data_IF_317175123184
#
_entry.id   IF_317175123184
#
_cell.length_a   1.000
_cell.length_b   1.000
_cell.length_c   1.000
_cell.angle_alpha   90.00
_cell.angle_beta   90.00
_cell.angle_gamma   90.00
#
_symmetry.space_group_name_H-M   'P 1'
#
loop_
_entity.id
_entity.type
_entity.pdbx_description
1 polymer ?
#
# COMPACT_ATOMS: atom_id res chain seq x y z
N UNK A 1 -0.17 16.50 22.65
CA UNK A 1 0.54 17.04 21.35
C UNK A 1 0.85 16.17 20.10
N UNK A 2 0.74 16.13 19.17
CA UNK A 2 0.91 15.48 17.76
C UNK A 2 2.16 14.95 17.87
N UNK A 3 2.73 13.98 17.51
CA UNK A 3 4.46 13.78 17.56
C UNK A 3 4.79 13.87 16.28
N UNK A 4 5.17 14.69 15.52
CA UNK A 4 5.97 15.11 14.34
C UNK A 4 7.02 14.28 14.28
N UNK A 5 7.75 14.43 13.03
CA UNK A 5 9.41 13.73 12.67
C UNK A 5 9.88 15.42 12.32
N UNK A 6 11.21 15.47 12.51
CA UNK A 6 11.78 16.36 12.50
C UNK A 6 11.84 16.73 10.38
N UNK A 7 11.32 16.00 10.05
CA UNK A 7 11.10 16.14 8.63
C UNK A 7 9.94 16.74 8.50
N UNK A 8 8.80 16.27 8.66
CA UNK A 8 7.20 16.95 9.16
C UNK A 8 7.52 18.38 9.64
N UNK A 9 8.26 18.58 10.78
CA UNK A 9 8.53 19.96 11.20
C UNK A 9 9.04 20.90 10.55
N UNK A 10 10.26 20.84 9.91
CA UNK A 10 11.03 20.97 8.68
C UNK A 10 9.86 21.20 7.53
N UNK A 11 9.76 20.58 6.84
CA UNK A 11 8.69 20.77 5.56
C UNK A 11 7.27 21.83 5.95
N UNK A 12 6.93 21.72 6.99
CA UNK A 12 5.85 22.67 7.89
C UNK A 12 5.97 24.04 7.64
N UNK A 13 7.71 23.99 8.37
CA UNK A 13 8.13 25.56 8.41
C UNK A 13 8.75 25.91 7.56
N UNK A 14 9.45 25.43 6.71
CA UNK A 14 9.82 25.97 5.27
C UNK A 14 9.24 25.14 4.11
N UNK A 15 8.10 25.02 3.91
CA UNK A 15 7.49 24.77 2.39
C UNK A 15 8.30 24.89 0.98
N UNK A 16 8.35 23.89 0.83
CA UNK A 16 8.91 23.76 -0.84
C UNK A 16 7.83 24.06 -2.00
N UNK A 17 8.54 24.63 -2.56
CA UNK A 17 6.98 24.90 -4.07
C UNK A 17 5.83 25.41 -3.67
N UNK A 18 5.38 26.78 -2.87
CA UNK A 18 4.60 26.90 -2.62
C UNK A 18 4.03 28.18 -3.45
N UNK A 19 3.06 27.95 -3.75
CA UNK A 19 2.53 29.03 -4.76
C UNK A 19 1.94 29.04 -6.13
N UNK A 20 1.57 29.08 -7.59
CA UNK A 20 0.77 28.93 -8.78
C UNK A 20 2.22 29.15 -9.64
N UNK A 21 1.68 28.62 -10.78
CA UNK A 21 1.97 28.39 -12.20
C UNK A 21 1.31 29.11 -12.71
N UNK A 22 1.86 29.90 -14.00
CA UNK A 22 0.81 30.64 -14.90
C UNK A 22 1.40 29.81 -16.08
N UNK A 23 -0.24 29.88 -16.72
CA UNK A 23 -0.45 28.63 -17.44
C UNK A 23 0.31 26.93 -17.48
N UNK A 24 -0.33 26.62 -16.20
CA UNK A 24 0.08 25.12 -15.51
C UNK A 24 -0.35 24.07 -16.72
N UNK A 25 0.48 22.74 -17.03
CA UNK A 25 0.07 22.01 -17.94
C UNK A 25 -1.08 21.20 -17.30
N UNK A 26 -0.95 20.86 -16.17
CA UNK A 26 -2.33 19.92 -15.04
C UNK A 26 -2.15 20.80 -13.91
N UNK A 27 -3.44 20.74 -13.56
CA UNK A 27 -4.10 21.82 -12.19
C UNK A 27 -5.04 20.52 -11.69
N UNK A 28 -5.26 19.81 -10.44
CA UNK A 28 -6.08 19.09 -9.47
C UNK A 28 -6.08 20.27 -8.52
N UNK A 29 -7.40 20.40 -8.15
CA UNK A 29 -7.83 20.92 -7.02
C UNK A 29 -9.01 20.02 -5.95
N UNK A 30 -8.50 19.50 -4.43
CA UNK A 30 -9.09 18.37 -3.81
C UNK A 30 -9.31 18.92 -2.25
N UNK A 31 -10.36 18.50 -1.81
CA UNK A 31 -10.96 18.80 -0.54
C UNK A 31 -11.69 20.29 -0.53
N UNK A 32 -12.21 21.11 0.56
CA UNK A 32 -12.84 22.23 0.76
C UNK A 32 -12.89 22.83 1.78
N UNK A 33 -12.91 23.87 2.15
CA UNK A 33 -12.88 24.81 2.75
C UNK A 33 -13.63 24.68 4.52
N UNK A 34 -14.91 23.63 3.78
CA UNK A 34 -15.96 23.69 4.36
C UNK A 34 -15.30 22.16 5.98
N UNK A 35 -14.53 21.66 4.98
CA UNK A 35 -13.67 19.92 5.49
C UNK A 35 -12.63 20.45 6.12
N UNK A 36 -12.42 21.46 6.32
CA UNK A 36 -11.38 22.16 6.57
C UNK A 36 -9.75 22.02 6.21
N UNK A 37 -9.85 20.84 5.30
CA UNK A 37 -8.25 21.34 4.23
C UNK A 37 -9.04 21.24 2.99
N UNK A 38 -7.64 21.80 1.90
CA UNK A 38 -8.19 22.14 0.93
C UNK A 38 -6.49 22.04 0.21
N UNK A 39 -6.39 21.85 -0.82
CA UNK A 39 -5.23 21.50 -1.72
C UNK A 39 -5.28 21.94 -3.47
N UNK A 40 -5.20 22.73 -3.88
CA UNK A 40 -4.74 22.62 -5.71
C UNK A 40 -3.30 22.39 -5.53
N UNK A 41 -3.00 21.20 -6.43
CA UNK A 41 -1.79 20.86 -7.30
C UNK A 41 -1.44 21.44 -8.09
N UNK A 42 -0.83 22.14 -9.18
CA UNK A 42 0.14 22.24 -10.35
C UNK A 42 1.10 22.12 -10.87
N UNK A 43 1.59 21.69 -12.08
CA UNK A 43 2.79 21.26 -12.97
C UNK A 43 2.68 21.73 -14.14
N UNK A 44 3.88 22.09 -15.14
CA UNK A 44 4.88 22.41 -15.80
C UNK A 44 5.44 21.28 -16.06
N UNK A 45 5.26 20.84 -17.26
CA UNK A 45 6.26 20.09 -18.47
C UNK A 45 7.50 21.07 -18.92
N UNK A 46 8.66 19.77 -19.21
CA UNK A 46 9.78 20.30 -20.12
C UNK A 46 9.44 19.76 -21.10
N UNK A 47 10.78 20.07 -22.52
CA UNK A 47 10.83 19.55 -23.78
C UNK A 47 10.83 17.93 -23.55
N UNK A 48 11.47 17.11 -22.53
CA UNK A 48 11.08 15.76 -22.43
C UNK A 48 10.20 15.22 -21.60
N UNK A 49 8.98 16.02 -21.19
CA UNK A 49 8.01 15.80 -21.08
C UNK A 49 8.20 15.02 -19.50
N UNK A 50 8.78 15.89 -18.40
CA UNK A 50 9.51 14.96 -17.32
C UNK A 50 8.55 16.72 -16.32
N UNK A 51 7.98 16.03 -15.31
CA UNK A 51 7.77 17.25 -14.75
C UNK A 51 8.76 18.59 -14.24
N UNK A 52 8.91 19.75 -15.14
CA UNK A 52 10.03 20.32 -14.36
C UNK A 52 9.56 21.56 -13.23
N UNK A 53 8.58 21.87 -13.27
CA UNK A 53 7.71 22.90 -12.03
C UNK A 53 6.79 22.06 -11.43
N UNK A 54 6.23 22.50 -10.05
CA UNK A 54 5.11 22.22 -9.31
C UNK A 54 4.96 22.84 -8.00
N UNK A 55 4.02 23.17 -8.51
CA UNK A 55 3.63 24.75 -7.40
C UNK A 55 2.17 23.77 -6.81
N UNK A 56 1.80 24.40 -5.74
CA UNK A 56 1.08 24.18 -4.68
C UNK A 56 0.11 25.19 -3.71
N UNK A 57 -0.67 25.21 -3.53
CA UNK A 57 -1.43 26.26 -2.62
C UNK A 57 -2.46 25.21 -1.69
N UNK A 58 -2.03 24.89 -0.40
CA UNK A 58 -3.15 24.91 0.68
C UNK A 58 -3.49 25.23 1.44
N UNK A 59 -4.63 25.06 2.51
CA UNK A 59 -5.41 25.41 3.49
C UNK A 59 -5.92 24.16 3.99
N UNK A 60 -4.87 24.54 5.84
CA UNK A 60 -4.77 22.68 6.22
C UNK A 60 -3.79 23.10 7.70
N UNK A 61 -3.63 21.81 8.12
CA UNK A 61 -2.79 21.67 9.05
C UNK A 61 -1.54 21.29 9.03
N UNK A 62 -0.53 21.58 9.61
CA UNK A 62 0.82 21.30 9.49
C UNK A 62 1.08 19.99 8.61
N UNK A 63 0.30 18.72 9.00
CA UNK A 63 0.83 17.72 8.22
C UNK A 63 -0.10 17.92 6.72
N UNK A 64 -1.00 18.89 6.55
CA UNK A 64 -1.41 18.81 5.31
C UNK A 64 -0.21 19.78 4.23
N UNK A 65 -0.12 20.88 4.81
CA UNK A 65 1.25 21.78 4.26
C UNK A 65 2.26 20.42 3.96
N UNK A 66 2.93 19.95 4.74
CA UNK A 66 4.02 18.84 5.46
C UNK A 66 3.94 18.07 3.81
N UNK A 67 2.94 17.49 3.90
CA UNK A 67 2.41 16.31 3.00
C UNK A 67 2.82 16.87 1.26
N UNK A 68 1.75 17.84 0.70
CA UNK A 68 2.15 18.67 -0.30
C UNK A 68 3.08 19.49 -0.73
N UNK A 69 4.24 19.87 0.67
CA UNK A 69 5.60 20.20 0.42
C UNK A 69 6.05 18.70 -0.31
N UNK A 70 5.61 17.76 0.47
CA UNK A 70 7.05 16.73 0.31
C UNK A 70 6.73 15.58 -1.20
N UNK A 71 5.35 15.82 -1.23
CA UNK A 71 5.15 15.45 -2.35
C UNK A 71 5.45 16.13 -3.58
N UNK A 72 5.55 17.29 -3.71
CA UNK A 72 6.23 18.23 -4.68
C UNK A 72 7.74 18.40 -4.98
N UNK A 73 8.42 17.45 -4.01
CA UNK A 73 9.74 17.39 -4.56
C UNK A 73 9.79 15.80 -4.84
N UNK A 74 9.09 15.00 -4.34
CA UNK A 74 9.04 13.94 -5.33
C UNK A 74 8.39 13.82 -6.82
N UNK A 75 8.01 14.51 -6.87
CA UNK A 75 7.05 14.54 -8.12
C UNK A 75 8.23 15.35 -9.60
N UNK A 76 9.04 15.91 -9.28
CA UNK A 76 9.90 16.97 -9.75
C UNK A 76 10.94 15.95 -10.93
N UNK A 77 10.99 16.14 -11.80
CA UNK A 77 11.90 15.53 -12.80
C UNK A 77 11.31 13.80 -13.25
N UNK A 78 10.02 13.65 -12.91
CA UNK A 78 9.26 12.47 -13.25
C UNK A 78 8.24 12.60 -14.18
N UNK A 79 8.39 11.56 -14.92
CA UNK A 79 7.26 11.63 -16.19
C UNK A 79 5.81 11.79 -15.32
N UNK A 80 5.07 12.17 -16.13
CA UNK A 80 3.57 11.64 -15.44
C UNK A 80 2.83 10.27 -15.42
N UNK A 81 3.92 9.46 -15.48
CA UNK A 81 3.44 8.20 -15.66
C UNK A 81 4.04 7.57 -14.32
N UNK A 82 5.32 8.35 -14.24
CA UNK A 82 5.55 7.79 -12.89
C UNK A 82 5.71 8.25 -11.82
N UNK A 83 5.16 9.77 -11.46
CA UNK A 83 4.44 10.41 -11.07
C UNK A 83 3.15 9.87 -10.55
N UNK A 84 2.46 9.09 -11.19
CA UNK A 84 0.95 8.67 -11.07
C UNK A 84 1.08 7.49 -10.01
N UNK A 85 2.23 6.59 -10.21
CA UNK A 85 2.44 5.64 -9.03
C UNK A 85 3.23 5.83 -7.93
N UNK A 86 3.10 7.44 -7.20
CA UNK A 86 3.65 7.55 -6.04
C UNK A 86 2.37 7.19 -5.38
N UNK A 87 2.44 6.77 -4.02
CA UNK A 87 1.30 5.98 -3.11
C UNK A 87 1.39 7.09 -2.27
N UNK A 88 -0.03 7.34 -1.24
CA UNK A 88 -0.22 7.95 -0.37
C UNK A 88 0.83 7.60 0.89
N UNK A 89 1.19 6.19 1.05
CA UNK A 89 2.58 5.52 2.20
C UNK A 89 3.38 6.09 1.91
N UNK A 90 4.06 5.76 0.29
CA UNK A 90 5.18 6.97 0.31
C UNK A 90 5.12 8.12 0.52
N UNK A 91 4.51 9.35 0.41
CA UNK A 91 4.82 10.32 0.90
C UNK A 91 4.64 10.49 2.65
N UNK A 92 4.29 9.75 2.89
CA UNK A 92 3.92 9.57 4.48
C UNK A 92 5.39 8.95 4.59
N UNK A 93 6.03 7.99 4.49
CA UNK A 93 7.68 7.29 4.46
C UNK A 93 8.14 8.70 4.13
N UNK A 94 8.57 9.13 3.21
CA UNK A 94 9.24 10.30 3.03
C UNK A 94 9.41 11.43 4.05
N UNK A 95 8.14 11.61 4.65
CA UNK A 95 8.29 12.44 5.98
C UNK A 95 8.83 11.75 7.24
N UNK A 96 9.23 10.35 7.06
CA UNK A 96 9.43 8.98 8.03
C UNK A 96 8.06 9.07 8.71
N UNK A 97 6.77 9.08 8.40
CA UNK A 97 6.00 8.68 9.10
C UNK A 97 5.46 10.36 9.66
N UNK A 98 4.15 9.80 9.52
CA UNK A 98 2.57 10.79 9.94
C UNK A 98 2.20 10.38 11.23
N UNK A 99 1.54 11.10 11.92
CA UNK A 99 0.63 10.13 12.99
C UNK A 99 -0.86 9.45 12.41
N UNK A 100 -1.12 8.36 12.73
CA UNK A 100 -2.05 7.56 12.08
C UNK A 100 -3.38 8.76 11.96
N UNK A 101 -3.59 9.54 12.85
CA UNK A 101 -5.08 10.24 12.62
C UNK A 101 -4.27 10.88 11.42
N UNK A 102 -3.61 11.65 10.78
CA UNK A 102 -2.91 12.57 9.69
C UNK A 102 -2.71 11.84 8.78
N UNK A 103 -2.79 10.48 8.48
CA UNK A 103 -2.84 9.94 7.30
C UNK A 103 -4.03 10.38 6.19
N UNK A 104 -4.70 11.38 6.31
CA UNK A 104 -5.61 11.40 5.21
C UNK A 104 -5.08 13.10 5.02
N UNK A 105 -3.97 13.58 5.15
CA UNK A 105 -3.25 14.63 4.64
C UNK A 105 -2.20 14.49 3.66
N UNK A 106 -2.51 12.61 3.29
CA UNK A 106 -1.24 12.25 2.47
C UNK A 106 -2.16 11.94 1.43
N UNK A 107 -2.71 11.12 1.69
CA UNK A 107 -4.25 10.63 0.47
C UNK A 107 -4.48 11.79 0.01
N UNK A 108 -4.73 13.26 0.54
CA UNK A 108 -5.42 14.50 -0.46
C UNK A 108 -4.38 14.86 -1.22
N UNK A 109 -3.14 14.96 -0.45
CA UNK A 109 -2.03 14.74 -1.95
C UNK A 109 -1.55 13.99 -2.56
N UNK A 110 -2.06 12.85 -3.15
CA UNK A 110 -2.22 11.97 -3.93
C UNK A 110 -3.62 12.10 -4.46
N UNK A 111 -4.30 12.62 -4.23
CA UNK A 111 -5.64 13.11 -4.98
C UNK A 111 -5.10 14.22 -5.61
N UNK A 112 -4.92 15.49 -5.22
CA UNK A 112 -4.45 16.21 -5.72
C UNK A 112 -3.74 16.49 -7.44
N UNK A 113 -2.53 15.68 -7.22
CA UNK A 113 -1.71 15.10 -7.94
C UNK A 113 -2.51 14.35 -9.16
N UNK A 114 -3.35 13.16 -8.91
CA UNK A 114 -4.03 12.44 -9.64
C UNK A 114 -5.39 13.14 -10.31
N UNK A 115 -5.84 14.52 -9.68
CA UNK A 115 -6.78 15.19 -10.70
C UNK A 115 -6.20 16.22 -11.28
N UNK A 116 -4.87 16.57 -10.84
CA UNK A 116 -3.98 17.25 -11.87
C UNK A 116 -3.45 16.46 -12.94
N UNK A 117 -3.09 15.17 -12.63
CA UNK A 117 -2.52 14.40 -13.79
C UNK A 117 -4.11 14.10 -15.24
N UNK A 118 -4.78 14.00 -14.43
CA UNK A 118 -6.38 13.78 -15.31
C UNK A 118 -6.77 15.00 -16.21
N UNK A 119 -6.70 16.14 -15.59
CA UNK A 119 -6.76 17.73 -16.20
C UNK A 119 -5.69 17.62 -17.14
N UNK A 120 -4.55 17.24 -17.14
CA UNK A 120 -3.59 17.41 -18.28
C UNK A 120 -3.65 16.28 -19.51
N UNK A 121 -4.18 15.30 -19.18
CA UNK A 121 -4.65 14.09 -20.19
C UNK A 121 -5.84 14.44 -20.47
N UNK A 122 -7.11 15.36 -20.49
CA UNK A 122 -8.00 15.80 -20.57
C UNK A 122 -8.93 17.02 -20.95
N UNK A 123 -8.11 17.52 -20.26
CA UNK A 123 -8.26 19.39 -20.07
C UNK A 123 -9.58 19.79 -18.91
N UNK A 124 -10.09 18.53 -18.87
CA UNK A 124 -11.09 18.75 -17.93
C UNK A 124 -10.55 18.73 -16.67
N UNK A 125 -11.30 20.04 -15.79
CA UNK A 125 -11.37 19.99 -14.15
C UNK A 125 -11.95 19.05 -13.60
N UNK A 126 -11.30 17.85 -13.18
CA UNK A 126 -12.05 17.07 -11.61
C UNK A 126 -12.97 17.72 -10.64
N UNK A 127 -13.91 18.26 -10.78
CA UNK A 127 -14.89 18.70 -10.05
C UNK A 127 -15.90 17.90 -9.40
N UNK A 128 -15.45 17.21 -8.25
CA UNK A 128 -16.23 16.10 -7.86
C UNK A 128 -17.15 16.02 -7.67
N UNK A 129 -18.56 15.99 -8.78
CA UNK A 129 -19.87 16.00 -9.00
C UNK A 129 -19.80 15.36 -7.66
N UNK A 130 -20.47 16.07 -6.24
CA UNK A 130 -20.60 15.19 -5.42
C UNK A 130 -23.04 14.85 -5.43
N UNK A 131 -23.36 15.04 -7.14
CA UNK A 131 -24.70 14.98 -6.86
C UNK A 131 -24.68 13.72 -7.09
N UNK A 132 -24.10 12.91 -8.48
CA UNK A 132 -23.83 11.45 -8.24
C UNK A 132 -23.39 10.20 -7.60
N UNK A 133 -22.31 10.77 -6.57
CA UNK A 133 -22.39 9.39 -5.52
C UNK A 133 -22.94 9.61 -4.59
N UNK A 134 -23.37 8.44 -3.97
CA UNK A 134 -23.65 8.26 -2.77
C UNK A 134 -22.67 8.69 -1.69
N UNK A 135 -23.30 9.61 -1.18
CA UNK A 135 -22.69 10.10 0.18
C UNK A 135 -22.70 9.24 1.06
N UNK A 136 -22.01 8.86 2.08
CA UNK A 136 -21.89 7.93 3.05
C UNK A 136 -21.90 8.96 4.50
N UNK A 137 -20.72 9.69 4.27
CA UNK A 137 -20.49 10.89 5.89
C UNK A 137 -20.55 12.21 5.29
N UNK A 138 -22.04 12.39 5.92
CA UNK A 138 -22.79 14.22 5.64
C UNK A 138 -21.81 15.08 5.83
N UNK A 139 -21.08 14.74 7.33
CA UNK A 139 -20.27 15.93 8.00
C UNK A 139 -18.97 16.24 7.14
N UNK A 140 -18.24 15.15 6.50
CA UNK A 140 -17.17 15.74 5.61
C UNK A 140 -17.11 15.34 4.36
N UNK A 141 -18.41 15.10 3.39
CA UNK A 141 -18.69 15.00 2.40
C UNK A 141 -17.95 13.68 1.36
N UNK A 142 -17.74 12.46 2.38
CA UNK A 142 -17.06 11.22 1.73
C UNK A 142 -18.24 10.36 1.23
N UNK A 143 -17.94 10.18 0.06
CA UNK A 143 -18.52 8.78 -0.43
C UNK A 143 -18.81 7.88 -0.48
N UNK A 144 -19.08 6.34 -1.03
CA UNK A 144 -19.19 4.96 -0.77
C UNK A 144 -17.58 4.66 -1.43
N UNK A 145 -18.02 5.63 -2.94
CA UNK A 145 -16.39 5.02 -3.73
C UNK A 145 -15.15 5.46 -2.85
N UNK A 146 -15.09 6.78 -2.45
CA UNK A 146 -13.88 7.03 -1.51
C UNK A 146 -13.65 5.94 -0.64
N UNK A 147 -14.75 5.86 0.26
CA UNK A 147 -14.41 4.86 1.64
C UNK A 147 -13.47 3.61 0.70
N UNK A 148 -14.43 2.75 -0.45
CA UNK A 148 -14.24 1.67 -1.04
C UNK A 148 -12.24 1.64 -1.20
N UNK A 149 -12.05 2.61 -2.37
CA UNK A 149 -11.34 3.81 -2.45
C UNK A 149 -9.70 3.52 -1.50
N UNK A 150 -10.16 4.17 -0.49
CA UNK A 150 -8.86 4.01 0.63
C UNK A 150 -8.86 2.81 1.22
N UNK A 151 -9.80 1.92 1.44
CA UNK A 151 -9.74 0.83 2.18
C UNK A 151 -9.02 -0.24 1.42
N UNK A 152 -9.38 -0.44 -0.04
CA UNK A 152 -8.49 -1.42 -0.86
C UNK A 152 -7.43 -0.90 -1.31
N UNK A 153 -6.74 0.51 -1.41
CA UNK A 153 -5.81 0.95 -1.37
C UNK A 153 -4.32 0.41 -0.27
N UNK A 154 -4.84 0.69 0.98
CA UNK A 154 -4.47 0.74 1.74
C UNK A 154 -4.79 -0.78 3.05
N UNK A 155 -5.40 -1.09 2.51
CA UNK A 155 -5.98 -2.66 2.75
C UNK A 155 -6.51 -2.51 4.44
N UNK A 156 -7.22 -1.29 4.61
CA UNK A 156 -8.11 -1.54 5.67
C UNK A 156 -8.89 -2.24 6.27
N UNK A 157 -9.15 -2.25 7.41
CA UNK A 157 -9.74 -3.57 8.12
C UNK A 157 -11.09 -2.71 9.11
N UNK A 158 -10.67 -1.70 10.00
CA UNK A 158 -11.23 -1.17 10.67
C UNK A 158 -11.86 -0.13 10.41
N UNK A 159 -13.16 0.62 11.08
CA UNK A 159 -13.61 1.62 11.33
C UNK A 159 -12.91 3.22 11.44
N UNK A 160 -11.98 2.73 12.18
CA UNK A 160 -10.70 3.82 12.70
C UNK A 160 -9.82 4.24 11.75
N UNK A 161 -9.08 3.42 11.02
CA UNK A 161 -8.30 3.19 9.99
C UNK A 161 -8.87 4.09 9.48
N UNK A 162 -10.08 3.78 8.51
CA UNK A 162 -10.87 4.70 7.59
C UNK A 162 -10.94 6.18 8.22
N UNK A 163 -11.39 6.27 9.11
CA UNK A 163 -11.31 7.72 9.58
C UNK A 163 -10.12 8.37 9.72
N UNK A 164 -9.04 7.37 9.79
CA UNK A 164 -7.80 8.15 10.24
C UNK A 164 -7.08 8.71 8.22
N UNK A 165 -7.97 8.04 7.25
CA UNK A 165 -7.08 7.80 6.05
C UNK A 165 -8.39 9.34 4.95
N UNK A 166 -9.52 9.12 5.19
CA UNK A 166 -10.69 10.03 4.76
C UNK A 166 -11.76 10.50 5.82
N UNK A 167 -11.15 10.85 6.96
CA UNK A 167 -12.12 11.36 7.74
C UNK A 167 -14.09 11.24 8.00
N UNK A 168 -13.98 9.90 7.34
CA UNK A 168 -15.74 9.45 7.42
C UNK A 168 -15.62 8.71 9.05
N UNK A 169 -16.85 8.58 9.46
CA UNK A 169 -17.09 8.33 10.63
C UNK A 169 -16.29 9.47 12.71
N UNK A 170 -15.40 10.18 11.61
CA UNK A 170 -14.59 11.00 12.47
C UNK A 170 -15.76 12.17 13.28
N UNK A 171 -16.82 12.89 12.93
CA UNK A 171 -17.88 13.83 13.03
C UNK A 171 -18.72 13.26 14.12
N UNK A 172 -20.01 13.11 13.44
CA UNK A 172 -20.74 12.98 14.76
C UNK A 172 -21.42 10.89 14.91
N UNK A 173 -20.44 10.34 13.65
CA UNK A 173 -20.07 8.92 14.27
C UNK A 173 -21.55 8.04 13.03
N UNK A 174 -22.75 8.81 12.92
CA UNK A 174 -23.82 7.82 12.00
C UNK A 174 -23.39 6.99 11.11
N UNK A 175 -22.00 7.77 10.11
CA UNK A 175 -21.78 6.67 9.44
C UNK A 175 -21.01 5.54 9.38
N UNK A 176 -20.77 5.14 11.06
CA UNK A 176 -19.98 4.00 10.97
C UNK A 176 -20.60 2.80 10.73
N UNK A 177 -21.45 2.47 10.94
CA UNK A 177 -21.91 1.14 10.47
C UNK A 177 -21.72 1.14 8.83
N UNK A 178 -22.44 2.02 8.35
CA UNK A 178 -22.42 1.82 6.67
C UNK A 178 -21.00 1.32 6.61
N UNK A 179 -19.66 2.68 6.78
CA UNK A 179 -18.47 2.35 6.80
C UNK A 179 -18.24 0.82 6.88
N UNK A 180 -18.27 0.09 7.96
CA UNK A 180 -18.24 -1.35 8.58
C UNK A 180 -18.81 -2.31 7.40
N UNK A 181 -20.28 -2.21 7.00
CA UNK A 181 -20.92 -2.69 5.54
C UNK A 181 -19.77 -2.84 4.70
N UNK A 182 -19.07 -1.39 4.25
CA UNK A 182 -18.81 -1.36 3.00
C UNK A 182 -17.27 -1.95 3.28
N UNK A 183 -16.69 -2.02 4.68
CA UNK A 183 -14.98 -2.76 4.42
C UNK A 183 -15.71 -4.62 4.83
N UNK A 184 -16.91 -5.07 5.33
CA UNK A 184 -17.18 -6.09 5.21
C UNK A 184 -17.61 -6.65 3.52
N UNK A 185 -18.14 -6.38 2.89
CA UNK A 185 -18.44 -6.27 1.46
C UNK A 185 -17.15 -6.44 0.59
N UNK A 186 -16.36 -5.52 0.82
CA UNK A 186 -15.21 -5.86 -0.15
C UNK A 186 -14.38 -6.90 0.37
N UNK A 187 -13.99 -7.01 1.82
CA UNK A 187 -13.39 -8.92 2.17
C UNK A 187 -14.42 -9.44 1.91
N UNK A 188 -15.64 -9.38 1.72
CA UNK A 188 -16.03 -10.74 0.87
C UNK A 188 -16.06 -10.94 -0.48
N UNK A 189 -16.06 -9.69 -1.23
CA UNK A 189 -15.95 -9.64 -2.72
C UNK A 189 -14.62 -10.02 -2.99
N UNK A 190 -13.42 -10.08 -2.61
CA UNK A 190 -12.26 -10.38 -2.77
C UNK A 190 -12.53 -11.97 -2.61
N UNK A 191 -12.22 -12.29 -3.98
CA UNK A 191 -11.41 -14.24 -3.53
C UNK A 191 -10.67 -14.10 -2.28
N UNK A 192 -10.57 -14.71 -1.43
CA UNK A 192 -9.10 -15.11 -0.38
C UNK A 192 -8.23 -14.69 -1.04
N UNK A 193 -7.77 -13.51 -1.18
CA UNK A 193 -6.59 -13.01 -0.66
C UNK A 193 -5.45 -13.51 0.21
N UNK A 194 -4.36 -14.40 0.50
CA UNK A 194 -3.62 -14.67 1.74
C UNK A 194 -3.69 -13.27 2.56
N UNK A 195 -4.30 -13.82 3.44
CA UNK A 195 -4.38 -12.93 4.28
C UNK A 195 -3.53 -12.89 5.29
N UNK A 196 -1.83 -11.98 5.15
CA UNK A 196 -1.15 -11.97 6.23
C UNK A 196 -1.59 -12.17 7.19
N UNK A 197 -2.17 -13.51 8.14
CA UNK A 197 -2.87 -13.56 9.03
C UNK A 197 -2.37 -13.14 9.99
N UNK A 198 -2.52 -12.34 11.07
CA UNK A 198 -2.75 -12.45 12.51
C UNK A 198 -2.70 -13.64 13.16
N UNK A 199 -1.99 -14.03 14.25
CA UNK A 199 -1.65 -15.69 14.17
C UNK A 199 -3.33 -15.81 14.83
N UNK A 200 -4.01 -16.60 13.97
CA UNK A 200 -5.08 -17.71 14.72
C UNK A 200 -4.32 -18.50 15.29
N UNK A 201 -5.18 -18.80 16.50
CA UNK A 201 -4.86 -20.33 17.12
C UNK A 201 -4.77 -21.04 16.19
N UNK A 202 -3.77 -21.51 15.78
CA UNK A 202 -2.86 -22.86 15.25
C UNK A 202 -4.03 -23.91 15.45
N UNK A 203 -5.11 -24.47 14.52
CA UNK A 203 -5.50 -25.66 14.65
C UNK A 203 -4.13 -26.22 14.16
N UNK A 204 -3.68 -27.11 15.09
CA UNK A 204 -2.80 -28.36 15.00
C UNK A 204 -2.91 -28.88 14.12
N UNK A 205 -2.49 -28.93 12.57
CA UNK A 205 -2.45 -29.76 11.55
C UNK A 205 -2.14 -31.28 11.97
N UNK A 206 -2.92 -31.82 11.49
CA UNK A 206 -2.47 -33.45 12.05
C UNK A 206 -1.23 -33.88 10.93
N UNK A 207 -0.17 -34.47 11.09
CA UNK A 207 1.10 -34.82 10.51
C UNK A 207 0.65 -34.98 9.00
N UNK A 208 -0.66 -36.01 8.96
CA UNK A 208 -0.56 -36.58 7.98
C UNK A 208 -0.77 -35.28 6.18
N UNK A 209 -1.91 -34.05 7.42
CA UNK A 209 -2.12 -33.00 6.63
C UNK A 209 -1.28 -31.63 6.32
N UNK A 210 0.39 -31.74 7.17
CA UNK A 210 1.61 -31.32 7.01
C UNK A 210 1.33 -32.00 5.70
N UNK A 211 2.22 -33.07 5.87
CA UNK A 211 2.58 -33.69 4.45
C UNK A 211 2.26 -33.85 3.57
N UNK A 212 0.59 -33.80 3.56
CA UNK A 212 0.16 -33.19 1.68
C UNK A 212 0.40 -31.44 1.28
N UNK A 213 0.33 -31.03 2.62
CA UNK A 213 0.61 -29.82 2.21
C UNK A 213 2.05 -29.25 1.87
N UNK A 214 3.08 -29.61 2.42
CA UNK A 214 4.38 -29.53 1.76
C UNK A 214 4.46 -30.64 0.88
N UNK A 215 4.34 -31.37 0.29
CA UNK A 215 4.55 -31.92 -0.94
C UNK A 215 3.57 -31.45 -1.78
N UNK A 216 2.86 -30.49 -1.88
CA UNK A 216 1.70 -30.18 -2.76
C UNK A 216 2.69 -28.47 -2.99
N UNK A 217 3.50 -27.69 -1.74
CA UNK A 217 4.26 -27.08 -2.34
C UNK A 217 5.48 -27.02 -2.81
N UNK A 218 5.99 -28.15 -2.29
CA UNK A 218 7.21 -28.19 -2.70
C UNK A 218 6.83 -28.87 -4.61
N UNK A 219 6.04 -29.52 -5.19
CA UNK A 219 5.78 -29.89 -6.26
C UNK A 219 5.57 -28.39 -7.05
N UNK A 220 4.78 -27.48 -6.43
CA UNK A 220 3.91 -26.59 -7.33
C UNK A 220 4.97 -25.05 -7.14
N UNK A 221 5.36 -25.15 -5.74
CA UNK A 221 6.57 -23.83 -5.96
C UNK A 221 7.74 -24.17 -5.92
N UNK A 222 8.33 -25.09 -5.79
CA UNK A 222 10.04 -25.82 -5.43
C UNK A 222 10.51 -25.91 -6.72
N UNK A 223 9.74 -27.42 -6.83
CA UNK A 223 10.66 -28.01 -7.79
C UNK A 223 10.40 -27.92 -9.38
N UNK A 224 9.84 -26.44 -9.59
CA UNK A 224 9.81 -26.20 -11.06
C UNK A 224 10.78 -24.91 -11.31
N UNK A 225 11.54 -25.06 -9.85
CA UNK A 225 12.32 -23.94 -9.82
C UNK A 225 14.13 -24.44 -10.15
N UNK A 226 13.74 -25.52 -9.56
CA UNK A 226 14.99 -26.90 -9.58
C UNK A 226 14.88 -27.20 -10.24
N UNK A 227 14.16 -27.62 -11.29
CA UNK A 227 14.07 -28.37 -12.73
C UNK A 227 14.67 -27.11 -13.49
N UNK A 228 14.59 -26.00 -13.65
CA UNK A 228 15.25 -25.66 -14.42
C UNK A 228 16.55 -25.14 -14.78
N UNK A 229 17.36 -25.27 -13.31
CA UNK A 229 18.98 -25.44 -12.71
C UNK A 229 19.49 -26.93 -12.88
N UNK A 230 18.30 -27.88 -13.49
CA UNK A 230 18.73 -29.50 -13.86
C UNK A 230 18.34 -30.42 -12.53
N UNK A 231 18.19 -29.97 -11.84
CA UNK A 231 18.14 -30.47 -10.33
C UNK A 231 16.79 -30.72 -10.19
N UNK A 232 16.31 -31.89 -8.79
CA UNK A 232 14.88 -31.94 -8.01
C UNK A 232 14.95 -32.12 -6.40
N UNK A 233 13.78 -32.50 -5.83
CA UNK A 233 13.70 -32.34 -4.46
C UNK A 233 12.95 -33.40 -4.07
N UNK A 234 13.18 -34.10 -3.27
CA UNK A 234 12.17 -35.28 -2.57
C UNK A 234 12.32 -35.23 -1.59
N UNK A 235 10.27 -35.25 -0.87
CA UNK A 235 10.17 -34.79 0.93
C UNK A 235 10.57 -36.72 1.05
N UNK A 236 11.15 -36.88 2.06
CA UNK A 236 11.42 -38.04 2.57
C UNK A 236 11.04 -38.23 4.09
N UNK A 237 10.74 -37.15 5.29
CA UNK A 237 10.12 -37.42 6.12
C UNK A 237 9.44 -35.94 7.61
N UNK A 238 9.16 -36.27 7.84
CA UNK A 238 8.09 -34.97 8.54
C UNK A 238 7.77 -35.48 9.76
N UNK A 239 9.09 -35.08 10.81
CA UNK A 239 8.97 -35.28 12.27
C UNK A 239 8.48 -33.88 13.54
N UNK A 240 7.10 -33.58 13.30
CA UNK A 240 6.52 -32.36 13.66
C UNK A 240 6.72 -31.47 13.24
N UNK A 241 7.86 -30.13 13.27
CA UNK A 241 7.93 -29.15 12.73
C UNK A 241 9.43 -29.27 11.97
N UNK A 242 10.23 -30.49 11.99
CA UNK A 242 11.18 -30.81 11.02
C UNK A 242 10.91 -31.59 9.61
N UNK A 243 11.46 -31.39 8.50
CA UNK A 243 10.91 -31.72 7.45
C UNK A 243 12.25 -32.12 6.74
N UNK A 244 12.24 -33.46 6.25
CA UNK A 244 13.60 -34.07 5.98
C UNK A 244 13.45 -34.07 4.15
N UNK A 245 14.50 -33.81 3.86
CA UNK A 245 14.34 -33.44 2.18
C UNK A 245 15.42 -33.96 1.80
N UNK A 246 15.51 -34.72 0.84
CA UNK A 246 16.68 -35.02 -0.08
C UNK A 246 16.71 -34.17 -1.45
N UNK A 247 17.99 -33.92 -1.93
CA UNK A 247 17.93 -33.28 -3.37
C UNK A 247 18.63 -33.98 -4.25
N UNK A 248 18.00 -33.92 -5.36
CA UNK A 248 18.28 -35.22 -6.65
C UNK A 248 18.91 -34.17 -7.90
N UNK A 249 19.71 -35.13 -8.55
CA UNK A 249 19.99 -34.75 -9.99
C UNK A 249 21.45 -34.01 -10.15
N UNK A 250 21.52 -32.38 -10.44
CA UNK A 250 22.62 -31.76 -10.40
C UNK A 250 22.72 -30.96 -9.62
N UNK A 251 21.77 -30.94 -8.60
CA UNK A 251 21.72 -30.26 -6.85
C UNK A 251 22.03 -31.30 -6.19
N UNK A 252 22.36 -32.84 -6.39
CA UNK A 252 23.20 -33.46 -5.01
C UNK A 252 24.81 -33.61 -5.39
N UNK A 253 25.51 -32.29 -4.42
CA UNK A 253 26.84 -33.10 -4.25
C UNK A 253 27.71 -31.04 -4.39
N UNK A 254 26.60 -30.10 -4.62
CA UNK A 254 27.40 -28.97 -4.55
C UNK A 254 27.07 -28.34 -3.25
N UNK A 255 28.62 -28.21 -2.47
CA UNK A 255 28.41 -27.63 -1.14
C UNK A 255 28.22 -26.25 -0.54
N UNK A 256 28.57 -25.34 -1.86
CA UNK A 256 27.96 -23.85 -2.01
C UNK A 256 26.71 -23.40 -2.03
N UNK A 257 25.64 -24.42 -2.86
CA UNK A 257 24.85 -24.18 -3.74
C UNK A 257 23.73 -24.66 -2.49
N UNK A 258 23.86 -25.43 -1.54
CA UNK A 258 23.31 -26.42 -0.58
C UNK A 258 22.81 -25.68 0.54
N UNK A 259 23.07 -24.91 1.12
CA UNK A 259 22.81 -23.87 2.07
C UNK A 259 22.15 -23.07 2.13
N UNK A 260 21.93 -22.31 0.44
CA UNK A 260 21.26 -21.43 -0.09
C UNK A 260 20.32 -21.85 -0.60
N UNK A 261 20.14 -23.05 -1.16
CA UNK A 261 18.72 -23.91 -1.66
C UNK A 261 18.02 -24.56 -0.38
N UNK A 262 18.83 -25.34 0.64
CA UNK A 262 18.06 -25.17 2.02
C UNK A 262 17.34 -23.94 2.96
N UNK A 263 18.07 -22.83 2.33
CA UNK A 263 17.58 -21.78 2.70
C UNK A 263 16.00 -21.24 2.37
N UNK A 264 16.34 -21.43 1.03
CA UNK A 264 14.67 -20.71 0.29
C UNK A 264 14.04 -22.22 0.29
N UNK A 265 14.01 -23.39 0.10
CA UNK A 265 13.16 -23.80 0.66
C UNK A 265 12.76 -23.88 2.05
N UNK A 266 13.19 -23.79 3.07
CA UNK A 266 12.74 -23.55 5.00
C UNK A 266 12.11 -22.02 4.66
N UNK A 267 12.75 -21.43 4.01
CA UNK A 267 11.40 -19.80 3.62
C UNK A 267 10.83 -19.93 3.53
N UNK A 268 10.21 -20.75 2.37
CA UNK A 268 9.29 -20.94 1.55
C UNK A 268 8.07 -22.00 2.09
N UNK A 269 8.47 -22.78 2.78
CA UNK A 269 7.95 -23.67 3.88
C UNK A 269 7.17 -23.33 4.85
N UNK A 270 8.44 -22.15 5.97
CA UNK A 270 7.85 -21.19 6.67
C UNK A 270 6.83 -20.41 6.72
N UNK A 271 7.00 -20.03 5.64
CA UNK A 271 5.54 -18.96 4.69
C UNK A 271 4.36 -19.84 4.52
N UNK A 272 4.09 -20.53 3.95
CA UNK A 272 3.24 -21.27 3.94
C UNK A 272 2.60 -22.32 4.76
N UNK A 273 3.42 -23.15 5.20
CA UNK A 273 3.02 -23.87 6.37
C UNK A 273 2.80 -23.73 7.67
N UNK A 274 4.08 -23.21 8.84
CA UNK A 274 4.06 -22.52 9.55
C UNK A 274 5.94 -22.29 10.10
N UNK A 275 5.74 -21.10 10.39
CA UNK A 275 6.88 -20.06 11.12
C UNK A 275 7.98 -21.44 12.21
N UNK A 276 7.68 -22.43 12.51
CA UNK A 276 8.58 -23.04 13.03
C UNK A 276 9.22 -24.11 12.42
N UNK A 277 8.77 -24.82 11.19
CA UNK A 277 9.30 -25.55 10.31
C UNK A 277 11.06 -25.53 10.12
N UNK A 278 11.82 -26.24 10.67
CA UNK A 278 13.26 -26.37 10.27
C UNK A 278 13.67 -27.55 9.10
N UNK A 279 13.83 -27.48 8.08
CA UNK A 279 14.14 -27.98 7.07
C UNK A 279 15.75 -28.75 6.70
N UNK A 280 16.13 -30.50 6.95
CA UNK A 280 17.01 -30.74 7.21
C UNK A 280 17.25 -31.44 5.66
N UNK A 281 18.68 -31.88 5.51
CA UNK A 281 18.82 -32.65 4.31
C UNK A 281 19.25 -33.89 4.19
N UNK A 282 19.11 -35.04 3.71
CA UNK A 282 18.79 -36.66 4.04
C UNK A 282 20.21 -36.88 3.50
N UNK A 283 21.57 -37.47 4.32
CA UNK A 283 23.11 -37.62 3.93
C UNK A 283 23.20 -39.13 3.10
#
# INVERSE_FOLDING_TARGET
MWDYTDKVLDHFRNPRNVGTIEKPDGVGTVGSLACGDALTLMFKLDADQRIAEVKFKTFGCASAIASSSALTEMVVGKTVEEAARITNQQIAEYLGGLPEQKMHCSVMGREALEAAIHNYRTGETVVRDLHDEKIICACFGVSENEIRRVVTENSLTTVDEVTNFCKAGGGCGMCRDDIQKIIDSIRNAQPPLAQAAAPKPQRKLSNLQKMKLIEEIIDREIRPQLKKDGGDIELIDIVGDRVVIAFRGMCAGCQSAELTRRGLVEAKLRELVSGDIVVEEER
#
